data_IF_489403901036
#
_entry.id   IF_489403901036
#
_cell.length_a   1.000
_cell.length_b   1.000
_cell.length_c   1.000
_cell.angle_alpha   90.00
_cell.angle_beta   90.00
_cell.angle_gamma   90.00
#
_symmetry.space_group_name_H-M   'P 1'
#
loop_
_entity.id
_entity.type
_entity.pdbx_description
1 polymer ?
#
# COMPACT_ATOMS: atom_id res chain seq x y z
N UNK A 1 -2.78 24.90 -15.87
CA UNK A 1 -3.68 24.25 -15.16
C UNK A 1 -3.54 23.64 -16.70
N UNK A 2 -4.67 22.07 -16.38
CA UNK A 2 -4.52 21.68 -17.96
C UNK A 2 -3.81 20.31 -17.67
N UNK A 3 -2.51 19.75 -16.89
CA UNK A 3 -1.80 18.75 -17.15
C UNK A 3 -2.15 17.58 -16.24
N UNK A 4 -1.76 16.20 -16.15
CA UNK A 4 -2.15 15.37 -15.77
C UNK A 4 -1.37 15.34 -14.62
N UNK A 5 -1.81 14.50 -13.51
CA UNK A 5 -1.23 14.37 -12.28
C UNK A 5 -0.78 12.70 -12.14
N UNK A 6 0.72 12.80 -11.96
CA UNK A 6 0.98 11.42 -11.20
C UNK A 6 0.07 11.32 -9.98
N UNK A 7 0.35 11.98 -9.00
CA UNK A 7 -0.11 11.50 -7.54
C UNK A 7 -1.22 13.42 -7.06
N UNK A 8 -1.60 12.97 -6.11
CA UNK A 8 -2.23 14.76 -5.63
C UNK A 8 -3.35 15.19 -6.37
N UNK A 9 -4.15 14.07 -7.11
CA UNK A 9 -4.73 14.46 -8.24
C UNK A 9 -6.20 15.76 -7.99
N UNK A 10 -6.52 15.57 -6.82
CA UNK A 10 -6.97 17.02 -5.95
C UNK A 10 -6.47 18.49 -5.96
N UNK A 11 -4.66 18.28 -6.25
CA UNK A 11 -3.81 19.41 -6.38
C UNK A 11 -3.88 20.13 -4.75
N UNK A 12 -4.06 19.61 -3.69
CA UNK A 12 -4.09 20.07 -2.74
C UNK A 12 -2.86 20.64 -1.78
N UNK A 13 -2.52 21.43 -1.50
CA UNK A 13 -1.46 22.53 -1.14
C UNK A 13 -0.91 23.04 0.24
N UNK A 14 -0.38 22.61 1.06
CA UNK A 14 -0.26 23.04 2.42
C UNK A 14 1.32 23.18 2.59
N UNK A 15 2.26 24.05 2.75
CA UNK A 15 3.96 24.12 2.99
C UNK A 15 4.05 23.19 4.31
N UNK A 16 3.37 23.27 5.02
CA UNK A 16 3.51 22.77 6.65
C UNK A 16 3.10 21.48 6.57
N UNK A 17 2.68 20.93 5.60
CA UNK A 17 2.07 19.58 5.56
C UNK A 17 3.68 19.15 5.15
N UNK A 18 4.10 20.08 3.94
CA UNK A 18 5.40 19.24 2.97
C UNK A 18 6.45 19.49 3.77
N UNK A 19 6.47 20.27 4.83
CA UNK A 19 7.86 20.09 6.01
C UNK A 19 7.69 19.70 6.92
N UNK A 20 6.70 18.70 7.68
CA UNK A 20 6.38 17.51 8.25
C UNK A 20 6.86 16.11 7.08
N UNK A 21 6.52 15.91 6.39
CA UNK A 21 6.65 15.12 5.28
C UNK A 21 8.34 14.61 4.89
N UNK A 22 9.14 16.23 5.11
CA UNK A 22 10.66 16.35 4.83
C UNK A 22 11.22 15.73 6.11
N UNK A 23 10.99 16.14 7.12
CA UNK A 23 11.25 15.99 8.57
C UNK A 23 11.27 14.28 8.78
N UNK A 24 9.61 13.26 8.33
CA UNK A 24 9.79 12.43 8.75
C UNK A 24 10.43 11.14 7.71
N UNK A 25 10.57 11.97 6.99
CA UNK A 25 11.57 10.75 5.59
C UNK A 25 12.76 10.84 6.46
N UNK A 26 13.30 11.81 7.10
CA UNK A 26 15.08 11.38 7.80
C UNK A 26 14.93 11.13 9.26
N UNK A 27 13.45 11.05 9.79
CA UNK A 27 13.29 10.40 11.27
C UNK A 27 13.87 9.13 11.80
N UNK A 28 14.71 9.11 12.24
CA UNK A 28 14.35 7.20 11.91
C UNK A 28 14.60 6.88 13.85
N UNK A 29 14.03 7.57 14.34
CA UNK A 29 13.46 7.30 15.88
C UNK A 29 11.76 7.12 15.81
N UNK A 30 11.23 5.79 16.14
CA UNK A 30 9.94 5.44 15.96
C UNK A 30 8.97 6.65 16.75
N UNK A 31 9.15 7.10 17.91
CA UNK A 31 8.39 7.60 19.28
C UNK A 31 8.54 9.30 18.11
N UNK A 32 9.48 9.54 17.26
CA UNK A 32 9.73 11.05 16.85
C UNK A 32 8.52 10.52 15.82
N UNK A 33 8.66 9.42 14.39
CA UNK A 33 7.84 9.47 13.99
C UNK A 33 6.60 9.53 14.19
N UNK A 34 5.90 9.14 15.26
CA UNK A 34 4.69 8.65 15.43
C UNK A 34 4.07 10.41 15.83
N UNK A 35 5.17 10.90 16.99
CA UNK A 35 4.75 12.34 16.88
C UNK A 35 4.44 12.64 15.54
N UNK A 36 5.05 13.02 14.73
CA UNK A 36 5.26 13.68 13.28
C UNK A 36 4.06 13.23 12.20
N UNK A 37 4.12 12.26 12.15
CA UNK A 37 2.40 11.37 12.01
C UNK A 37 0.98 11.91 12.50
N UNK A 38 1.25 12.30 13.74
CA UNK A 38 0.18 12.69 14.37
C UNK A 38 -0.30 13.86 14.01
N UNK A 39 0.77 15.19 13.81
CA UNK A 39 0.67 16.49 12.91
C UNK A 39 0.35 16.48 11.32
N UNK A 40 0.48 15.32 11.11
CA UNK A 40 0.28 15.03 9.63
C UNK A 40 -1.35 14.97 9.52
N UNK A 41 -1.83 14.00 10.49
CA UNK A 41 -3.20 13.73 10.62
C UNK A 41 -4.09 14.82 10.72
N UNK A 42 -3.62 15.81 11.75
CA UNK A 42 -4.01 16.90 12.62
C UNK A 42 -4.42 17.91 11.50
N UNK A 43 -3.53 18.26 10.81
CA UNK A 43 -3.87 19.06 9.55
C UNK A 43 -5.02 17.97 8.48
N UNK A 44 -4.49 16.79 8.61
CA UNK A 44 -5.17 15.82 7.13
C UNK A 44 -6.86 16.33 7.76
N UNK A 45 -7.21 15.93 8.82
CA UNK A 45 -8.48 15.87 9.06
C UNK A 45 -8.80 17.75 9.38
N UNK A 46 -8.18 18.23 9.52
CA UNK A 46 -8.91 19.95 9.46
C UNK A 46 -9.35 20.15 8.02
N UNK A 47 -8.38 19.91 6.89
CA UNK A 47 -8.74 20.63 5.89
C UNK A 47 -8.94 19.46 4.89
N UNK A 48 -9.59 18.13 5.40
CA UNK A 48 -9.94 17.23 4.83
C UNK A 48 -9.76 16.76 3.18
N UNK A 49 -8.44 17.00 2.55
CA UNK A 49 -8.06 16.93 1.03
C UNK A 49 -9.07 15.79 0.13
N UNK A 50 -8.80 14.81 1.13
CA UNK A 50 -9.49 13.37 0.40
C UNK A 50 -10.12 13.08 1.75
N UNK A 51 -11.51 11.92 1.44
CA UNK A 51 -12.03 11.27 2.33
C UNK A 51 -12.14 10.26 2.27
N UNK A 52 -11.16 9.46 3.05
CA UNK A 52 -11.28 7.87 2.93
C UNK A 52 -12.54 7.22 4.02
N UNK A 53 -12.81 6.30 3.18
CA UNK A 53 -14.70 5.45 3.41
C UNK A 53 -14.17 4.57 3.85
N UNK A 54 -13.48 3.60 3.44
CA UNK A 54 -12.86 2.21 3.39
C UNK A 54 -11.68 1.50 2.88
N UNK A 55 -11.60 0.32 4.05
CA UNK A 55 -10.05 -0.40 3.06
C UNK A 55 -10.39 -1.34 2.17
N UNK A 56 -9.96 -0.85 0.75
CA UNK A 56 -10.50 -1.96 -0.56
C UNK A 56 -9.34 -2.98 -0.31
N UNK A 57 -10.49 -4.06 -0.39
CA UNK A 57 -9.90 -5.72 -1.00
C UNK A 57 -9.25 -5.37 -1.52
N UNK A 58 -7.57 -6.59 -1.74
CA UNK A 58 -6.89 -6.97 -2.18
C UNK A 58 -7.79 -7.86 -2.71
N UNK A 59 -8.06 -8.08 -4.02
CA UNK A 59 -9.14 -9.24 -4.92
C UNK A 59 -7.68 -10.22 -5.31
N UNK A 60 -7.55 -11.52 -4.86
CA UNK A 60 -6.86 -12.25 -5.38
C UNK A 60 -7.93 -13.42 -5.21
N UNK A 61 -8.10 -14.27 -6.20
CA UNK A 61 -8.78 -15.99 -6.36
C UNK A 61 -8.06 -16.52 -7.12
N UNK A 62 -8.11 -17.54 -7.24
CA UNK A 62 -7.42 -18.57 -7.65
C UNK A 62 -8.16 -20.07 -7.86
N UNK A 63 -7.99 -20.65 -9.00
CA UNK A 63 -8.15 -22.27 -9.05
C UNK A 63 -7.51 -23.14 -9.15
N UNK A 64 -7.24 -24.28 -8.12
CA UNK A 64 -5.97 -25.33 -8.54
C UNK A 64 -6.61 -26.67 -9.59
N UNK A 65 -7.59 -26.40 -10.25
CA UNK A 65 -7.32 -27.78 -11.36
C UNK A 65 -6.33 -27.62 -12.29
N UNK A 66 -5.84 -26.49 -11.85
CA UNK A 66 -4.53 -26.85 -13.24
C UNK A 66 -3.20 -26.69 -12.73
N UNK A 67 -3.01 -25.75 -11.53
CA UNK A 67 -1.91 -25.14 -11.05
C UNK A 67 -2.04 -25.32 -9.65
N UNK A 68 -1.24 -25.59 -9.00
CA UNK A 68 -0.73 -25.30 -7.36
C UNK A 68 0.16 -24.61 -6.69
N UNK A 69 0.51 -24.19 -5.84
CA UNK A 69 1.51 -23.37 -5.03
C UNK A 69 0.85 -21.39 -5.26
N UNK A 70 -0.37 -21.63 -5.21
CA UNK A 70 -0.77 -20.32 -4.72
C UNK A 70 -0.32 -19.89 -3.46
N UNK A 71 0.09 -18.65 -3.34
CA UNK A 71 0.14 -18.11 -1.64
C UNK A 71 -1.15 -17.92 -1.15
N UNK A 72 -1.35 -18.62 0.26
CA UNK A 72 -2.58 -18.59 0.68
C UNK A 72 -2.07 -17.96 2.27
N UNK A 73 -3.27 -17.91 3.35
CA UNK A 73 -3.04 -17.96 4.17
C UNK A 73 -1.97 -18.89 5.24
N UNK A 74 -2.01 -20.37 4.96
CA UNK A 74 -1.19 -20.96 5.39
C UNK A 74 0.29 -21.19 4.67
N UNK A 75 0.06 -20.94 3.86
CA UNK A 75 1.58 -20.56 2.72
C UNK A 75 1.75 -18.84 2.67
N UNK A 76 2.11 -18.33 3.42
CA UNK A 76 2.38 -16.49 2.69
C UNK A 76 3.27 -16.34 2.39
N UNK A 77 3.76 -16.73 1.45
CA UNK A 77 5.22 -16.91 0.73
C UNK A 77 5.27 -15.06 -0.06
N UNK A 78 4.14 -14.76 -0.88
CA UNK A 78 4.27 -13.70 -0.77
C UNK A 78 3.12 -13.20 -0.99
N UNK A 79 3.40 -11.44 -1.20
CA UNK A 79 1.89 -10.35 -1.36
C UNK A 79 1.14 -11.39 -2.32
N UNK A 80 -0.18 -11.26 -3.09
CA UNK A 80 -1.11 -11.15 -4.11
C UNK A 80 -0.58 -10.74 -5.24
N UNK A 81 -0.19 -9.51 -4.60
CA UNK A 81 0.17 -8.52 -5.94
C UNK A 81 1.79 -9.06 -6.41
N UNK A 82 2.57 -9.61 -5.86
CA UNK A 82 4.28 -9.96 -6.31
C UNK A 82 4.11 -11.23 -7.57
N UNK A 83 3.34 -10.54 -8.75
CA UNK A 83 3.39 -11.24 -9.44
C UNK A 83 4.66 -12.62 -10.42
N UNK A 84 5.92 -12.04 -10.13
CA UNK A 84 6.69 -12.58 -10.22
C UNK A 84 6.91 -13.98 -9.74
N UNK A 85 6.92 -13.26 -7.97
CA UNK A 85 7.17 -14.60 -6.88
C UNK A 85 6.34 -15.58 -7.20
N UNK A 86 4.34 -15.00 -7.58
CA UNK A 86 3.64 -16.26 -7.41
C UNK A 86 3.69 -16.90 -8.77
N UNK A 87 4.07 -16.34 -10.02
CA UNK A 87 4.37 -17.58 -10.94
C UNK A 87 5.52 -18.07 -11.15
N UNK A 88 6.69 -17.85 -10.50
CA UNK A 88 7.28 -19.14 -10.41
C UNK A 88 7.65 -19.89 -9.08
N UNK A 89 6.13 -19.99 -8.42
CA UNK A 89 6.10 -21.01 -7.39
C UNK A 89 4.86 -21.90 -7.68
N UNK A 90 3.81 -21.17 -9.16
CA UNK A 90 2.90 -22.60 -9.37
C UNK A 90 3.85 -23.84 -10.17
N UNK A 91 3.15 -25.04 -9.76
CA UNK A 91 3.54 -26.19 -10.39
C UNK A 91 2.14 -26.58 -11.17
N UNK A 92 2.53 -27.38 -12.00
CA UNK A 92 0.74 -28.26 -12.69
C UNK A 92 0.43 -28.95 -11.42
N UNK A 93 -1.36 -28.98 -11.60
CA UNK A 93 -1.63 -29.79 -10.23
C UNK A 93 -1.57 -31.60 -10.17
N UNK A 94 -1.24 -31.81 -9.14
CA UNK A 94 -0.93 -33.15 -9.03
C UNK A 94 0.75 -33.48 -9.27
N UNK A 95 1.41 -32.56 -9.97
CA UNK A 95 3.05 -32.50 -9.46
C UNK A 95 3.82 -31.71 -8.22
N UNK A 96 3.09 -31.37 -7.33
CA UNK A 96 3.32 -31.00 -6.17
C UNK A 96 3.07 -31.99 -4.62
N UNK A 97 3.94 -33.14 -4.90
CA UNK A 97 4.43 -33.71 -3.60
C UNK A 97 5.53 -33.64 -3.47
#
# INVERSE_FOLDING_TARGET
>A
IGEDAVSNWVRYMNPDYDALCDQLRVTSDQGEQEQLVAQLQTIFYNDLPVIDIWYGAIWFEYRTEKAEGWPNEENPYCSPNDALLVLTNLVPAGEGA
#
